data_IF_139924863108
#
_entry.id   IF_139924863108
#
_cell.length_a   1.000
_cell.length_b   1.000
_cell.length_c   1.000
_cell.angle_alpha   90.00
_cell.angle_beta   90.00
_cell.angle_gamma   90.00
#
_symmetry.space_group_name_H-M   'P 1'
#
loop_
_entity.id
_entity.type
_entity.pdbx_description
1 polymer ?
#
# COMPACT_ATOMS: atom_id res chain seq x y z
N UNK A 1 30.38 -11.10 53.66
CA UNK A 1 31.72 -11.53 54.94
C UNK A 1 32.25 -12.27 53.88
N UNK A 2 34.05 -11.69 54.38
CA UNK A 2 35.48 -12.25 54.27
C UNK A 2 35.16 -14.03 54.80
N UNK A 3 36.06 -14.70 54.16
CA UNK A 3 37.18 -14.23 54.01
C UNK A 3 38.11 -15.24 52.57
N UNK A 4 39.25 -15.91 52.20
CA UNK A 4 40.63 -15.50 52.60
C UNK A 4 41.63 -16.04 53.40
N UNK A 5 42.41 -16.84 53.10
CA UNK A 5 43.71 -17.07 51.87
C UNK A 5 44.32 -17.89 51.18
N UNK A 6 45.30 -17.94 50.39
CA UNK A 6 46.09 -18.74 49.83
C UNK A 6 47.29 -19.99 50.07
N UNK A 7 47.72 -20.18 49.13
CA UNK A 7 49.15 -20.97 49.26
C UNK A 7 49.78 -21.41 50.03
N UNK A 8 50.32 -22.93 49.66
CA UNK A 8 51.76 -23.64 49.63
C UNK A 8 51.99 -24.28 48.67
N UNK A 9 53.12 -24.09 48.56
CA UNK A 9 54.30 -24.76 47.45
C UNK A 9 55.15 -26.00 48.32
N UNK A 10 55.24 -26.95 47.48
CA UNK A 10 56.82 -27.11 47.37
C UNK A 10 56.85 -28.77 46.24
N UNK A 11 57.04 -28.84 45.41
CA UNK A 11 58.25 -29.79 44.96
C UNK A 11 58.33 -31.15 44.73
N UNK A 12 58.97 -31.79 44.37
CA UNK A 12 59.05 -33.09 44.04
C UNK A 12 59.94 -34.11 44.16
N UNK A 13 59.93 -35.31 43.71
CA UNK A 13 61.23 -36.03 42.66
C UNK A 13 60.87 -37.27 42.00
N UNK A 14 61.83 -37.37 40.98
CA UNK A 14 60.99 -38.68 39.90
C UNK A 14 61.70 -40.05 40.65
N UNK A 15 61.46 -40.97 40.01
CA UNK A 15 61.65 -42.65 39.89
C UNK A 15 61.23 -43.07 38.39
N UNK A 16 62.26 -43.65 38.32
CA UNK A 16 61.77 -44.16 36.34
C UNK A 16 62.07 -45.34 36.65
N UNK A 17 61.21 -46.12 35.62
CA UNK A 17 61.28 -47.72 35.08
C UNK A 17 61.77 -48.91 35.49
N UNK A 18 61.31 -49.69 35.17
CA UNK A 18 62.04 -50.66 34.06
C UNK A 18 60.94 -50.94 33.05
N UNK A 19 61.36 -51.68 31.60
CA UNK A 19 60.91 -51.77 30.44
C UNK A 19 60.53 -53.26 29.93
N UNK A 20 59.59 -53.88 30.02
CA UNK A 20 59.37 -54.56 28.75
C UNK A 20 59.46 -56.10 29.37
N UNK A 21 58.80 -57.17 29.18
CA UNK A 21 58.98 -58.01 27.54
C UNK A 21 57.17 -58.68 27.29
N UNK A 22 57.17 -58.61 26.27
CA UNK A 22 56.70 -58.71 24.99
C UNK A 22 55.04 -60.16 25.01
N UNK A 23 53.93 -59.91 24.27
CA UNK A 23 53.46 -60.93 23.24
C UNK A 23 52.41 -62.08 24.13
N UNK A 24 51.48 -61.89 23.27
CA UNK A 24 50.14 -63.11 23.27
C UNK A 24 49.42 -62.03 22.17
N UNK A 25 49.22 -62.77 21.22
CA UNK A 25 48.10 -63.16 20.06
C UNK A 25 46.56 -62.22 20.00
N UNK A 26 46.52 -62.07 18.94
CA UNK A 26 44.53 -61.92 18.79
C UNK A 26 43.65 -62.26 18.99
N UNK A 27 42.36 -62.24 19.63
CA UNK A 27 41.21 -61.89 18.79
C UNK A 27 40.89 -60.60 19.04
N UNK A 28 40.30 -60.23 17.68
CA UNK A 28 39.31 -58.68 17.38
C UNK A 28 38.20 -58.51 17.80
N UNK A 29 38.01 -57.32 17.87
CA UNK A 29 36.71 -56.67 17.56
C UNK A 29 36.75 -55.09 16.60
N UNK A 30 37.16 -55.33 15.07
CA UNK A 30 37.03 -54.06 14.24
C UNK A 30 35.90 -53.13 14.83
N UNK A 31 36.00 -52.12 15.56
CA UNK A 31 34.83 -51.31 15.39
C UNK A 31 34.76 -50.07 14.87
N UNK A 32 34.16 -50.91 13.49
CA UNK A 32 33.41 -50.14 12.55
C UNK A 32 32.30 -48.59 13.29
N UNK A 33 33.43 -47.89 13.49
CA UNK A 33 32.32 -46.56 13.59
C UNK A 33 31.98 -46.20 12.52
N UNK A 34 30.70 -46.67 11.99
CA UNK A 34 30.07 -46.00 10.95
C UNK A 34 29.26 -45.02 11.38
N UNK A 35 30.33 -43.57 10.72
CA UNK A 35 29.88 -42.08 10.69
C UNK A 35 28.57 -42.30 9.27
N UNK A 36 27.21 -42.42 10.01
CA UNK A 36 26.15 -41.95 9.19
C UNK A 36 26.53 -40.45 8.81
N UNK A 37 26.61 -40.06 7.38
CA UNK A 37 26.54 -39.61 6.38
C UNK A 37 25.15 -39.03 6.77
N UNK A 38 24.07 -38.82 7.77
CA UNK A 38 22.71 -38.39 7.06
C UNK A 38 22.71 -36.95 6.37
N UNK A 39 23.10 -37.35 4.99
CA UNK A 39 22.14 -36.27 3.72
C UNK A 39 21.20 -35.39 4.12
N UNK A 40 21.12 -34.68 4.99
CA UNK A 40 20.19 -33.62 5.47
C UNK A 40 19.97 -32.78 4.27
N UNK A 41 18.73 -33.58 2.97
CA UNK A 41 18.14 -32.96 2.37
C UNK A 41 17.54 -31.49 2.19
N UNK A 42 18.60 -30.73 1.94
CA UNK A 42 18.28 -29.32 2.09
C UNK A 42 16.49 -28.83 1.34
N UNK A 43 15.73 -29.03 1.76
CA UNK A 43 14.58 -28.64 1.41
C UNK A 43 14.63 -27.03 0.41
N UNK A 44 14.55 -27.23 -0.57
CA UNK A 44 14.95 -26.18 -1.78
C UNK A 44 13.29 -25.29 -1.39
N UNK A 45 14.11 -23.99 -0.93
CA UNK A 45 12.81 -22.64 -0.93
C UNK A 45 12.35 -22.51 -2.38
N UNK A 46 10.87 -22.44 -2.14
CA UNK A 46 10.44 -22.10 -3.36
C UNK A 46 10.73 -20.65 -3.60
N UNK A 47 11.44 -20.18 -4.63
CA UNK A 47 12.01 -18.61 -4.86
C UNK A 47 10.86 -18.00 -6.19
N UNK A 48 10.07 -16.89 -5.88
CA UNK A 48 9.00 -15.75 -6.78
C UNK A 48 9.97 -14.99 -6.20
N UNK A 49 11.14 -14.77 -7.57
CA UNK A 49 11.68 -13.16 -7.98
C UNK A 49 11.39 -13.23 -9.02
N UNK A 50 11.51 -11.73 -9.23
CA UNK A 50 11.56 -11.51 -10.62
C UNK A 50 13.00 -11.35 -10.75
N UNK A 51 13.55 -12.01 -12.02
CA UNK A 51 14.80 -12.26 -12.71
C UNK A 51 15.65 -10.66 -13.44
N UNK A 52 17.00 -10.26 -12.93
CA UNK A 52 17.17 -9.12 -13.59
C UNK A 52 17.13 -8.80 -14.59
N UNK A 53 17.08 -10.02 -15.79
CA UNK A 53 16.94 -9.86 -16.93
C UNK A 53 15.84 -9.79 -17.78
N UNK A 54 14.26 -9.66 -16.57
CA UNK A 54 13.46 -10.09 -17.00
C UNK A 54 12.31 -9.13 -15.82
N UNK A 55 13.24 -8.55 -14.74
CA UNK A 55 12.38 -7.86 -13.82
C UNK A 55 11.99 -5.88 -14.37
N UNK A 56 10.67 -5.94 -15.02
CA UNK A 56 10.57 -4.38 -14.76
C UNK A 56 9.61 -3.78 -13.63
N UNK A 57 10.05 -2.42 -13.40
CA UNK A 57 9.11 -1.60 -12.94
C UNK A 57 8.40 -0.91 -13.94
N UNK A 58 6.84 -1.17 -13.51
CA UNK A 58 6.48 0.14 -14.54
C UNK A 58 5.57 1.01 -13.40
N UNK A 59 5.10 2.55 -13.89
CA UNK A 59 4.64 3.47 -13.16
C UNK A 59 3.33 3.21 -13.99
N UNK A 60 2.17 3.82 -13.31
CA UNK A 60 0.73 3.45 -13.37
C UNK A 60 0.04 4.93 -12.82
N UNK A 61 -0.28 5.67 -13.73
CA UNK A 61 -0.77 7.08 -13.52
C UNK A 61 -1.94 6.88 -13.58
N UNK A 62 -3.36 7.44 -12.21
CA UNK A 62 -4.62 7.44 -12.03
C UNK A 62 -4.90 9.00 -12.33
N UNK A 63 -5.78 9.39 -12.48
CA UNK A 63 -6.20 10.93 -11.83
C UNK A 63 -6.18 11.12 -10.05
N UNK A 64 -6.42 10.12 -9.84
CA UNK A 64 -7.00 9.96 -8.24
C UNK A 64 -5.66 8.45 -7.40
N UNK A 65 -5.07 8.54 -8.26
CA UNK A 65 -3.67 7.49 -7.87
C UNK A 65 -2.58 7.01 -8.59
N UNK A 66 -1.19 7.10 -8.05
CA UNK A 66 0.00 6.66 -8.38
C UNK A 66 -0.05 5.63 -7.98
N UNK A 67 0.50 4.11 -8.89
CA UNK A 67 1.16 3.00 -9.03
C UNK A 67 2.69 2.93 -9.29
N UNK A 68 3.00 2.54 -8.59
CA UNK A 68 4.53 1.68 -8.59
C UNK A 68 4.23 0.20 -8.61
N UNK A 69 4.75 -0.51 -9.90
CA UNK A 69 3.86 -2.08 -9.75
C UNK A 69 4.97 -2.65 -10.30
N UNK A 70 5.86 -4.01 -9.99
CA UNK A 70 6.28 -5.21 -10.69
C UNK A 70 5.62 -6.00 -10.62
N UNK A 71 5.66 -6.80 -11.35
CA UNK A 71 5.03 -8.52 -11.67
C UNK A 71 6.25 -9.22 -11.09
N UNK A 72 5.50 -10.07 -10.58
CA UNK A 72 6.45 -10.98 -10.15
C UNK A 72 6.12 -13.01 -10.41
N UNK A 73 6.76 -13.53 -11.20
CA UNK A 73 6.47 -14.86 -12.11
C UNK A 73 6.00 -15.78 -11.05
N UNK A 74 4.90 -16.29 -11.78
CA UNK A 74 4.13 -17.08 -11.02
C UNK A 74 3.48 -16.90 -9.29
N UNK A 75 4.13 -15.79 -8.84
CA UNK A 75 3.28 -15.21 -7.93
C UNK A 75 2.44 -14.14 -7.72
N UNK A 76 2.59 -13.39 -8.76
CA UNK A 76 1.69 -12.00 -8.67
C UNK A 76 2.23 -10.92 -9.39
N UNK A 77 2.21 -9.81 -8.91
CA UNK A 77 3.11 -8.32 -8.28
C UNK A 77 2.97 -7.68 -6.66
N UNK A 78 3.99 -6.99 -7.22
CA UNK A 78 4.24 -6.42 -5.44
C UNK A 78 3.91 -4.62 -6.23
N UNK A 79 3.14 -3.83 -5.46
CA UNK A 79 1.92 -2.51 -5.76
C UNK A 79 2.73 -1.95 -5.05
N UNK A 80 3.69 -0.78 -4.98
CA UNK A 80 3.37 0.91 -4.31
C UNK A 80 2.32 1.22 -4.76
N UNK A 81 1.90 1.80 -3.73
CA UNK A 81 0.28 2.93 -4.54
C UNK A 81 0.35 4.08 -3.59
N UNK A 82 0.10 5.37 -3.93
CA UNK A 82 -0.53 6.30 -2.80
C UNK A 82 -1.97 7.08 -3.85
N UNK A 83 -2.69 7.09 -2.96
CA UNK A 83 -3.89 7.81 -3.48
C UNK A 83 -4.39 8.94 -3.27
N UNK A 84 -5.02 10.18 -4.02
CA UNK A 84 -5.23 11.19 -3.62
C UNK A 84 -5.42 11.63 -2.29
N UNK A 85 -4.91 12.72 -1.86
CA UNK A 85 -5.24 12.61 -0.11
C UNK A 85 -4.67 11.92 1.02
N UNK A 86 -4.28 10.73 0.31
CA UNK A 86 -3.89 9.33 1.27
C UNK A 86 -2.54 8.87 1.62
N UNK A 87 -2.05 7.90 2.27
CA UNK A 87 -0.60 7.64 2.72
C UNK A 87 -0.16 7.34 1.36
N UNK A 88 1.13 6.33 1.51
CA UNK A 88 1.58 5.58 0.52
C UNK A 88 1.24 4.00 1.15
N UNK A 89 0.89 3.05 0.59
CA UNK A 89 0.82 1.95 0.60
C UNK A 89 1.72 0.93 -0.11
N UNK A 90 1.83 -0.58 0.31
CA UNK A 90 2.66 -1.33 0.09
C UNK A 90 2.22 -2.69 0.13
N UNK A 91 2.05 -3.36 -0.92
CA UNK A 91 1.22 -4.73 -1.32
C UNK A 91 1.51 -5.40 -1.93
N UNK A 92 1.39 -7.02 -1.74
CA UNK A 92 1.63 -7.98 -2.81
C UNK A 92 0.32 -8.37 -2.90
N UNK A 93 -0.07 -8.70 -4.19
CA UNK A 93 -1.14 -9.13 -4.66
C UNK A 93 -1.01 -10.25 -5.47
N UNK A 94 -1.63 -11.92 -4.59
CA UNK A 94 -0.80 -13.45 -5.07
C UNK A 94 -2.04 -14.16 -5.39
N UNK A 95 -2.88 -14.61 -6.93
CA UNK A 95 -4.11 -15.21 -7.39
C UNK A 95 -4.17 -16.33 -6.80
N UNK A 96 -2.69 -16.88 -6.62
CA UNK A 96 -2.23 -18.76 -6.53
C UNK A 96 -2.15 -18.27 -4.87
N UNK A 97 -2.08 -17.38 -4.04
CA UNK A 97 -2.46 -17.48 -2.60
C UNK A 97 -1.11 -18.33 -1.98
N UNK A 98 0.18 -18.56 -2.45
CA UNK A 98 0.86 -19.66 -1.92
C UNK A 98 1.20 -19.36 -0.32
N UNK A 99 1.02 -18.55 0.37
CA UNK A 99 1.77 -18.63 1.60
C UNK A 99 0.97 -18.68 2.46
N UNK A 100 1.36 -19.14 3.59
CA UNK A 100 0.51 -19.89 4.58
C UNK A 100 0.59 -18.50 5.54
N UNK A 101 -0.78 -18.54 6.25
CA UNK A 101 -1.35 -17.18 7.09
C UNK A 101 -0.62 -17.01 8.27
N UNK A 102 0.06 -15.78 9.16
CA UNK A 102 0.57 -16.05 10.20
C UNK A 102 1.85 -14.51 10.33
N UNK A 103 3.18 -14.62 10.34
CA UNK A 103 4.02 -14.19 10.21
C UNK A 103 5.04 -14.21 8.91
N UNK A 104 5.40 -13.35 7.97
CA UNK A 104 6.76 -13.13 7.40
C UNK A 104 7.57 -12.72 7.98
N UNK A 105 9.03 -12.86 7.71
CA UNK A 105 10.26 -12.72 7.71
C UNK A 105 10.67 -11.34 6.61
N UNK A 106 10.64 -9.99 7.32
CA UNK A 106 10.88 -9.67 6.01
C UNK A 106 12.59 -8.70 6.04
N UNK A 107 13.08 -9.00 5.11
CA UNK A 107 14.86 -8.12 4.86
C UNK A 107 15.13 -7.88 3.67
N UNK A 108 15.92 -6.37 3.75
CA UNK A 108 16.80 -5.99 2.59
C UNK A 108 17.72 -6.92 2.27
N UNK A 109 17.86 -7.60 0.96
CA UNK A 109 19.06 -8.54 0.82
C UNK A 109 20.19 -7.59 0.01
N UNK A 110 21.41 -7.91 0.21
CA UNK A 110 22.43 -7.15 -0.68
C UNK A 110 22.22 -7.71 -1.82
N UNK A 111 22.47 -6.83 -3.08
CA UNK A 111 22.53 -6.94 -4.53
C UNK A 111 23.90 -7.61 -4.94
N UNK A 112 23.78 -8.89 -5.37
CA UNK A 112 25.13 -10.01 -5.40
C UNK A 112 26.39 -9.17 -6.23
N UNK A 113 26.29 -8.34 -7.04
CA UNK A 113 27.25 -7.64 -7.92
C UNK A 113 28.27 -6.12 -6.83
N UNK A 114 27.26 -6.13 -5.32
CA UNK A 114 27.69 -4.99 -4.29
C UNK A 114 28.06 -5.69 -2.98
N UNK A 115 28.91 -6.78 -3.18
CA UNK A 115 28.91 -7.04 -1.48
C UNK A 115 29.36 -6.19 -0.70
N UNK A 116 29.61 -5.34 -0.56
CA UNK A 116 30.03 -4.40 0.59
C UNK A 116 28.18 -3.53 0.85
N UNK A 117 27.48 -3.54 0.78
CA UNK A 117 26.18 -3.58 1.12
C UNK A 117 25.62 -4.79 2.35
N UNK A 118 25.75 -4.52 3.37
CA UNK A 118 24.67 -5.83 4.15
C UNK A 118 23.29 -6.02 4.04
N UNK A 119 22.89 -7.37 4.45
CA UNK A 119 21.46 -7.70 4.32
C UNK A 119 21.16 -7.16 5.56
N UNK A 120 19.61 -6.49 5.65
CA UNK A 120 19.18 -5.71 6.88
C UNK A 120 17.99 -6.36 7.28
N UNK A 121 17.65 -6.68 8.32
CA UNK A 121 16.38 -7.44 8.90
C UNK A 121 15.86 -6.42 9.39
N UNK A 122 14.26 -6.22 8.47
CA UNK A 122 13.51 -5.43 8.78
C UNK A 122 12.35 -5.51 9.65
N UNK A 123 12.04 -6.94 10.36
CA UNK A 123 12.06 -7.59 11.12
C UNK A 123 10.45 -8.74 10.41
N UNK A 124 9.07 -8.48 11.02
CA UNK A 124 8.22 -9.17 10.67
C UNK A 124 6.95 -8.58 10.02
N UNK A 125 5.88 -8.76 9.37
CA UNK A 125 5.08 -8.80 8.56
C UNK A 125 3.82 -9.93 9.04
N UNK A 126 2.74 -9.25 8.55
CA UNK A 126 1.44 -9.81 8.95
C UNK A 126 0.98 -10.82 7.29
N UNK A 127 1.03 -12.15 7.44
CA UNK A 127 0.25 -12.64 6.37
C UNK A 127 -1.21 -13.53 6.57
N UNK A 128 -2.01 -12.82 5.55
CA UNK A 128 -3.60 -12.89 5.80
C UNK A 128 -4.15 -13.64 4.39
N UNK A 129 -4.69 -14.47 4.84
CA UNK A 129 -5.56 -14.95 3.59
C UNK A 129 -6.49 -14.24 2.95
N UNK A 130 -6.31 -14.45 1.74
CA UNK A 130 -6.94 -13.91 0.25
C UNK A 130 -5.84 -13.14 -0.48
N UNK A 131 -6.33 -12.55 -1.84
CA UNK A 131 -5.27 -12.20 -2.58
C UNK A 131 -4.54 -10.90 -2.76
N UNK A 132 -4.55 -10.33 -1.62
CA UNK A 132 -3.26 -9.53 -0.88
C UNK A 132 -2.64 -10.17 0.56
N UNK A 133 -2.37 -11.00 0.43
CA UNK A 133 -1.50 -11.84 1.26
C UNK A 133 -1.02 -10.56 2.58
N UNK A 134 0.31 -9.94 1.55
CA UNK A 134 0.85 -9.23 2.94
C UNK A 134 0.43 -7.84 2.48
N UNK A 135 0.31 -6.69 3.20
CA UNK A 135 -0.08 -5.45 3.41
C UNK A 135 1.13 -4.83 4.50
N UNK A 136 1.08 -3.73 4.13
CA UNK A 136 2.02 -2.86 5.33
C UNK A 136 2.04 -1.51 5.56
N UNK A 137 2.20 -0.97 6.78
CA UNK A 137 1.81 0.38 6.81
C UNK A 137 2.87 1.25 6.03
N UNK A 138 2.57 2.63 5.91
CA UNK A 138 3.33 3.58 5.28
C UNK A 138 4.56 3.80 6.03
N UNK A 139 5.01 3.77 6.37
CA UNK A 139 6.65 3.63 7.27
C UNK A 139 7.45 2.59 7.01
N UNK A 140 6.71 1.07 6.83
CA UNK A 140 7.41 0.42 6.16
C UNK A 140 7.39 0.10 4.66
N UNK A 141 6.07 0.91 3.74
CA UNK A 141 6.65 1.08 3.01
C UNK A 141 7.69 2.28 1.82
N UNK A 142 7.52 3.24 2.70
CA UNK A 142 8.35 3.91 2.87
C UNK A 142 9.95 3.53 2.65
N UNK A 143 10.44 2.77 4.10
CA UNK A 143 11.10 2.28 3.70
C UNK A 143 11.75 0.87 2.76
N UNK A 144 10.79 0.22 2.20
CA UNK A 144 10.99 -0.83 1.29
C UNK A 144 11.44 0.25 0.21
N UNK A 145 10.63 0.97 -0.22
CA UNK A 145 10.93 2.20 -1.35
C UNK A 145 12.75 2.73 -1.28
N UNK A 146 12.93 2.74 -0.25
CA UNK A 146 14.07 3.48 0.11
C UNK A 146 15.34 2.20 -0.46
N UNK A 147 15.10 1.20 0.30
CA UNK A 147 15.71 -0.14 0.16
C UNK A 147 16.11 -0.22 -1.12
N UNK A 148 14.72 -0.02 -2.27
CA UNK A 148 14.79 -0.77 -3.74
C UNK A 148 15.57 0.54 -4.23
N UNK A 149 15.77 2.13 -3.89
CA UNK A 149 16.35 3.10 -4.35
C UNK A 149 17.92 2.66 -3.94
N UNK A 150 18.27 2.35 -2.75
CA UNK A 150 19.62 1.86 -2.68
C UNK A 150 19.93 0.80 -3.63
N UNK A 151 19.38 -0.21 -4.01
CA UNK A 151 19.60 -1.54 -4.83
C UNK A 151 19.92 -2.39 -4.30
N UNK A 152 19.26 -3.00 -2.64
CA UNK A 152 18.51 -3.54 -2.29
C UNK A 152 17.57 -4.09 -2.34
N UNK A 153 17.20 -5.79 -2.48
CA UNK A 153 16.32 -6.44 -3.14
C UNK A 153 15.39 -6.95 -1.61
N UNK A 154 14.17 -6.49 -1.17
CA UNK A 154 13.48 -6.74 -0.27
C UNK A 154 12.35 -8.08 -0.50
N UNK A 155 12.70 -8.80 0.39
CA UNK A 155 12.27 -10.44 0.34
C UNK A 155 11.16 -10.63 1.64
N UNK A 156 10.49 -11.62 1.26
CA UNK A 156 9.61 -12.02 2.12
C UNK A 156 9.54 -13.43 2.36
N UNK A 157 10.10 -13.76 3.69
CA UNK A 157 9.93 -15.00 3.68
C UNK A 157 9.29 -15.55 4.60
N UNK A 158 8.31 -16.83 4.52
CA UNK A 158 6.86 -17.38 4.68
C UNK A 158 6.98 -19.15 4.17
N UNK A 159 6.41 -19.96 5.24
CA UNK A 159 6.05 -21.04 5.01
C UNK A 159 5.05 -21.46 3.74
N UNK A 160 5.13 -22.12 2.83
CA UNK A 160 3.44 -22.54 2.69
C UNK A 160 2.16 -23.19 3.23
N UNK A 161 1.24 -22.76 2.83
CA UNK A 161 0.31 -23.94 3.29
C UNK A 161 0.16 -25.14 2.85
N UNK A 162 0.56 -25.54 1.48
CA UNK A 162 0.43 -26.92 0.65
C UNK A 162 1.96 -27.13 0.77
N UNK A 163 1.98 -28.99 0.67
CA UNK A 163 3.78 -29.41 0.35
C UNK A 163 4.77 -29.25 1.57
N UNK A 164 4.08 -29.98 2.63
CA UNK A 164 4.88 -29.98 4.11
C UNK A 164 5.49 -28.20 4.89
N UNK A 165 4.53 -27.64 4.34
CA UNK A 165 5.34 -26.03 4.80
C UNK A 165 6.60 -25.68 4.54
N UNK A 166 7.38 -25.87 3.40
CA UNK A 166 8.20 -25.73 2.52
C UNK A 166 8.70 -24.12 2.24
N UNK A 167 9.81 -23.76 2.62
CA UNK A 167 10.33 -21.60 2.84
C UNK A 167 9.92 -21.86 1.24
N UNK A 168 9.14 -20.41 1.55
CA UNK A 168 8.57 -19.47 0.31
C UNK A 168 9.39 -18.29 0.59
N UNK A 169 10.06 -17.92 -0.73
CA UNK A 169 10.50 -16.46 -0.95
C UNK A 169 10.05 -16.19 -1.92
N UNK A 170 9.48 -14.72 -1.75
CA UNK A 170 9.52 -13.18 -2.42
C UNK A 170 10.18 -12.03 -2.08
N UNK A 171 10.92 -12.46 -3.39
CA UNK A 171 11.43 -11.22 -4.28
C UNK A 171 11.76 -10.40 -4.71
N UNK A 172 11.88 -8.89 -3.90
CA UNK A 172 11.19 -7.64 -5.19
C UNK A 172 12.77 -7.46 -5.61
N UNK A 173 12.79 -7.36 -6.93
CA UNK A 173 13.94 -7.14 -7.54
C UNK A 173 14.55 -5.56 -7.93
N UNK A 174 15.72 -4.63 -7.82
CA UNK A 174 15.61 -3.49 -7.69
C UNK A 174 16.18 -2.87 -9.29
N UNK A 175 16.14 -4.13 -10.26
CA UNK A 175 16.51 -3.70 -11.66
C UNK A 175 15.55 -3.02 -12.44
N UNK A 176 15.32 -1.82 -13.01
CA UNK A 176 15.02 -0.70 -13.49
C UNK A 176 13.74 0.02 -12.73
N UNK A 177 13.65 -0.68 -11.38
CA UNK A 177 12.90 0.67 -10.00
C UNK A 177 13.73 2.09 -10.69
N UNK A 178 14.57 2.55 -10.38
CA UNK A 178 14.58 3.72 -10.51
C UNK A 178 14.06 4.63 -11.72
N UNK A 179 13.87 3.99 -12.95
CA UNK A 179 13.84 4.58 -13.74
C UNK A 179 11.54 4.99 -13.65
N UNK A 180 11.15 3.52 -13.71
CA UNK A 180 9.70 3.61 -13.19
C UNK A 180 9.79 5.04 -12.03
N UNK A 181 10.54 4.83 -10.61
CA UNK A 181 10.53 5.51 -9.50
C UNK A 181 10.56 6.93 -9.44
N UNK A 182 11.05 7.72 -11.16
CA UNK A 182 11.14 8.78 -11.63
C UNK A 182 9.56 9.29 -11.96
N UNK A 183 8.93 8.17 -12.90
CA UNK A 183 8.02 8.05 -13.55
C UNK A 183 6.67 8.86 -12.28
N UNK A 184 6.81 7.22 -11.31
CA UNK A 184 6.02 7.57 -10.31
C UNK A 184 5.82 9.07 -9.20
N UNK A 185 7.15 9.55 -9.60
CA UNK A 185 7.28 11.04 -8.52
C UNK A 185 6.99 11.80 -9.09
N UNK A 186 6.79 11.54 -10.47
CA UNK A 186 6.29 12.95 -11.69
C UNK A 186 4.58 13.00 -11.33
N UNK A 187 4.04 11.23 -11.43
CA UNK A 187 2.71 11.00 -10.85
C UNK A 187 2.09 11.74 -9.62
N UNK A 188 2.86 11.40 -8.65
CA UNK A 188 3.01 12.35 -7.21
C UNK A 188 2.71 13.77 -7.40
N UNK A 189 3.40 14.62 -8.26
CA UNK A 189 3.62 16.17 -8.54
C UNK A 189 2.26 16.42 -9.12
N UNK A 190 1.27 15.75 -9.58
CA UNK A 190 0.33 16.30 -10.82
C UNK A 190 -1.08 15.42 -10.09
N UNK A 191 -0.78 14.71 -8.75
CA UNK A 191 -1.73 13.78 -8.14
C UNK A 191 -3.06 15.15 -7.51
N UNK A 192 -4.09 14.58 -7.56
CA UNK A 192 -5.11 15.66 -6.97
C UNK A 192 -5.00 15.64 -5.68
N UNK A 193 -5.34 17.22 -4.83
CA UNK A 193 -5.16 16.93 -3.60
C UNK A 193 -6.28 16.61 -2.82
N UNK A 194 -7.20 15.84 -3.28
CA UNK A 194 -8.14 15.26 -2.54
C UNK A 194 -8.92 14.08 -3.08
N UNK A 195 -8.89 12.54 -2.62
CA UNK A 195 -9.54 11.38 -3.03
C UNK A 195 -10.87 11.57 -3.04
N UNK A 196 -11.32 10.33 -4.24
CA UNK A 196 -12.78 10.12 -4.62
C UNK A 196 -13.37 10.14 -3.35
N UNK A 197 -13.51 9.70 -2.24
CA UNK A 197 -14.54 10.11 -1.00
C UNK A 197 -15.08 11.32 -0.70
N UNK A 198 -14.07 12.21 -0.95
CA UNK A 198 -14.49 13.73 -0.96
C UNK A 198 -15.28 14.56 -2.15
N UNK A 199 -15.02 13.85 -3.23
CA UNK A 199 -15.62 14.29 -4.49
C UNK A 199 -16.62 13.91 -4.94
N UNK A 200 -17.27 12.12 -4.34
CA UNK A 200 -18.05 11.77 -4.66
C UNK A 200 -19.19 12.45 -3.63
N UNK A 201 -19.12 12.95 -2.88
CA UNK A 201 -20.73 13.51 -2.23
C UNK A 201 -19.92 14.68 -1.25
N UNK A 202 -19.83 15.88 -2.54
CA UNK A 202 -19.46 17.29 -1.77
C UNK A 202 -20.68 18.36 -2.00
N UNK A 203 -20.84 19.24 -0.85
CA UNK A 203 -21.90 20.23 -0.77
C UNK A 203 -20.99 21.53 -0.68
N UNK A 204 -21.90 22.23 -1.68
CA UNK A 204 -21.00 24.33 -1.36
C UNK A 204 -21.94 24.49 -0.92
N UNK A 205 -21.80 25.95 -0.39
CA UNK A 205 -23.18 26.69 0.60
C UNK A 205 -23.20 28.13 -0.46
N UNK A 206 -24.40 28.65 -0.12
CA UNK A 206 -24.85 30.17 -0.11
C UNK A 206 -25.27 31.24 0.68
N UNK A 207 -24.84 32.35 0.73
CA UNK A 207 -25.63 33.43 1.26
C UNK A 207 -26.98 33.60 1.63
N UNK A 208 -27.35 33.77 2.12
CA UNK A 208 -29.31 34.18 1.91
C UNK A 208 -29.55 34.63 1.15
N UNK A 209 -30.66 34.38 0.26
CA UNK A 209 -31.32 34.96 -1.30
C UNK A 209 -30.28 35.25 -2.15
N UNK A 210 -29.21 34.66 -2.27
CA UNK A 210 -28.13 34.54 -3.19
C UNK A 210 -27.94 33.13 -3.94
N UNK A 211 -27.34 33.39 -5.34
CA UNK A 211 -27.26 32.24 -6.40
C UNK A 211 -25.31 32.21 -6.24
N UNK A 212 -24.87 33.30 -5.62
CA UNK A 212 -23.69 33.69 -6.20
C UNK A 212 -22.55 32.77 -5.91
N UNK A 213 -21.67 32.29 -6.77
CA UNK A 213 -20.88 31.21 -6.47
C UNK A 213 -19.27 32.42 -5.64
N UNK A 214 -19.12 32.22 -4.75
CA UNK A 214 -18.22 32.93 -3.57
C UNK A 214 -16.59 32.23 -4.39
N UNK A 215 -15.78 32.92 -4.20
CA UNK A 215 -14.41 32.37 -4.29
C UNK A 215 -13.76 31.21 -3.65
N UNK A 216 -14.45 30.88 -2.49
CA UNK A 216 -14.17 29.63 -1.68
C UNK A 216 -14.72 28.65 -2.08
N UNK A 217 -15.82 28.68 -2.75
CA UNK A 217 -16.83 27.48 -3.45
C UNK A 217 -16.39 27.48 -4.92
N UNK A 218 -16.06 28.53 -5.88
CA UNK A 218 -15.20 28.57 -6.78
C UNK A 218 -13.72 27.69 -7.09
N UNK A 219 -12.91 27.79 -6.04
CA UNK A 219 -11.93 26.81 -5.75
C UNK A 219 -12.17 25.83 -5.26
N UNK A 220 -13.36 25.43 -4.80
CA UNK A 220 -13.46 23.47 -4.66
C UNK A 220 -13.86 23.31 -5.98
N UNK A 221 -15.32 24.23 -6.79
CA UNK A 221 -15.33 23.49 -7.82
C UNK A 221 -14.75 23.50 -9.51
N UNK A 222 -12.91 23.90 -9.19
CA UNK A 222 -12.20 24.02 -9.73
C UNK A 222 -11.43 22.59 -9.57
N UNK A 223 -11.18 22.46 -8.39
CA UNK A 223 -10.81 20.71 -8.02
C UNK A 223 -11.69 19.94 -8.34
N UNK A 224 -13.04 19.83 -8.68
CA UNK A 224 -14.42 18.77 -9.04
C UNK A 224 -14.02 19.29 -10.42
N UNK A 225 -13.90 20.23 -11.34
CA UNK A 225 -13.71 19.78 -12.66
C UNK A 225 -12.07 19.76 -12.82
N UNK A 226 -11.45 19.86 -12.17
CA UNK A 226 -9.94 19.13 -12.64
C UNK A 226 -10.37 17.73 -12.85
N UNK A 227 -10.39 16.76 -11.81
CA UNK A 227 -11.18 15.70 -11.29
C UNK A 227 -11.98 15.04 -13.20
N UNK A 228 -13.33 15.67 -13.27
CA UNK A 228 -14.23 15.23 -14.05
C UNK A 228 -13.40 15.51 -15.32
N UNK A 229 -12.39 16.20 -15.95
CA UNK A 229 -11.56 16.47 -16.89
C UNK A 229 -10.57 15.64 -17.21
N UNK A 230 -10.13 14.97 -16.32
CA UNK A 230 -8.92 14.22 -16.14
C UNK A 230 -9.33 12.55 -16.54
N UNK A 231 -10.84 12.41 -15.93
CA UNK A 231 -11.41 10.97 -15.08
C UNK A 231 -11.99 10.33 -16.44
N UNK A 232 -11.59 9.21 -16.74
CA UNK A 232 -12.36 8.30 -17.47
C UNK A 232 -13.46 7.35 -16.89
N UNK A 233 -13.27 7.35 -16.05
CA UNK A 233 -14.48 6.32 -14.87
C UNK A 233 -15.51 6.96 -14.81
N UNK A 234 -15.71 8.49 -15.27
CA UNK A 234 -17.10 9.00 -14.42
C UNK A 234 -18.49 8.91 -15.40
N UNK A 235 -19.40 8.30 -14.81
CA UNK A 235 -20.47 8.12 -15.53
C UNK A 235 -21.57 9.49 -16.06
N UNK A 236 -21.50 10.22 -14.63
CA UNK A 236 -22.42 10.92 -14.45
C UNK A 236 -21.98 12.30 -13.00
N UNK A 237 -22.78 13.26 -13.04
CA UNK A 237 -22.86 14.09 -12.02
C UNK A 237 -24.08 15.22 -11.99
N UNK A 238 -24.41 14.56 -10.79
CA UNK A 238 -25.72 15.67 -10.26
C UNK A 238 -25.39 16.58 -9.35
N UNK A 239 -25.96 17.61 -9.47
CA UNK A 239 -26.22 18.77 -8.66
C UNK A 239 -27.75 19.14 -8.63
N UNK A 240 -27.34 18.34 -6.75
CA UNK A 240 -28.78 18.96 -6.13
C UNK A 240 -28.64 20.35 -5.73
N UNK A 241 -29.72 21.36 -5.92
CA UNK A 241 -30.03 22.59 -5.40
C UNK A 241 -31.00 22.09 -4.08
N UNK A 242 -30.68 22.77 -2.98
CA UNK A 242 -31.46 23.25 -1.72
C UNK A 242 -31.49 24.87 -1.08
N UNK A 243 -32.40 24.93 -0.25
CA UNK A 243 -32.41 26.05 0.15
C UNK A 243 -32.82 25.85 1.59
N UNK A 244 -33.11 26.94 2.65
CA UNK A 244 -33.92 26.92 3.92
C UNK A 244 -35.15 27.33 3.64
N UNK A 245 -35.82 27.17 4.83
CA UNK A 245 -37.42 27.50 4.29
C UNK A 245 -37.72 28.90 4.45
N UNK A 246 -36.99 29.85 4.50
CA UNK A 246 -37.09 32.12 4.42
C UNK A 246 -37.83 32.47 3.90
N UNK A 247 -38.42 31.63 2.42
CA UNK A 247 -39.09 32.17 1.38
C UNK A 247 -40.12 31.12 1.34
N UNK A 248 -41.42 31.53 0.86
CA UNK A 248 -42.62 30.44 -0.27
C UNK A 248 -41.39 29.65 -1.05
N UNK A 249 -42.90 28.55 -0.74
CA UNK A 249 -41.91 27.43 -1.01
C UNK A 249 -41.85 27.51 -2.96
N UNK A 250 -42.55 28.29 -3.63
CA UNK A 250 -42.29 28.11 -5.32
C UNK A 250 -40.82 29.21 -5.38
N UNK A 251 -40.84 30.14 -4.15
CA UNK A 251 -39.35 31.27 -4.34
C UNK A 251 -38.38 30.22 -4.03
N UNK A 252 -38.33 29.21 -3.17
CA UNK A 252 -37.45 28.47 -2.53
C UNK A 252 -37.06 27.17 -3.99
N UNK A 253 -38.13 26.58 -4.43
CA UNK A 253 -37.79 26.08 -5.80
C UNK A 253 -36.84 26.81 -6.44
N UNK A 254 -37.40 27.80 -6.42
CA UNK A 254 -36.99 29.08 -8.24
C UNK A 254 -35.30 29.23 -7.94
N UNK A 255 -34.88 29.05 -6.80
CA UNK A 255 -33.82 29.83 -5.71
C UNK A 255 -33.31 28.52 -5.87
N UNK A 256 -33.77 27.71 -5.83
CA UNK A 256 -32.67 26.37 -5.66
C UNK A 256 -31.74 25.91 -7.02
N UNK A 257 -32.67 26.14 -8.15
CA UNK A 257 -32.89 25.89 -9.48
C UNK A 257 -31.52 27.10 -9.93
N UNK A 258 -31.62 28.22 -9.70
CA UNK A 258 -30.53 28.94 -10.13
C UNK A 258 -29.71 28.60 -8.88
N UNK A 259 -29.16 28.29 -7.89
CA UNK A 259 -27.98 27.44 -7.40
C UNK A 259 -27.54 26.38 -8.34
N UNK A 260 -27.85 25.26 -8.49
CA UNK A 260 -28.04 24.35 -9.42
C UNK A 260 -27.11 24.52 -10.30
N UNK A 261 -28.13 25.42 -11.22
CA UNK A 261 -27.36 26.30 -12.69
C UNK A 261 -26.21 27.04 -12.77
N UNK A 262 -25.95 27.91 -11.17
CA UNK A 262 -24.89 28.74 -11.04
C UNK A 262 -24.00 27.71 -11.02
N UNK A 263 -23.60 26.81 -10.28
CA UNK A 263 -22.58 25.38 -10.30
C UNK A 263 -22.31 25.07 -11.56
N UNK A 264 -23.36 24.42 -12.31
CA UNK A 264 -23.65 23.57 -13.70
C UNK A 264 -22.85 24.56 -14.79
N UNK A 265 -23.33 26.09 -14.68
CA UNK A 265 -22.85 27.01 -15.46
C UNK A 265 -21.14 27.40 -15.15
N UNK A 266 -20.58 27.58 -14.07
CA UNK A 266 -19.11 27.11 -13.25
C UNK A 266 -18.30 25.96 -14.13
N UNK A 267 -19.02 24.79 -13.96
CA UNK A 267 -18.39 24.04 -14.55
C UNK A 267 -17.81 23.61 -16.13
N UNK A 268 -19.12 24.24 -16.43
CA UNK A 268 -18.99 24.77 -17.87
C UNK A 268 -18.34 25.31 -18.49
N UNK A 269 -18.07 26.62 -17.50
CA UNK A 269 -16.59 27.72 -18.33
C UNK A 269 -15.14 27.18 -17.98
N UNK A 270 -15.26 25.73 -17.12
CA UNK A 270 -14.05 24.65 -16.85
C UNK A 270 -14.14 24.29 -18.04
N UNK A 271 -15.28 23.56 -19.22
CA UNK A 271 -15.01 22.70 -20.36
C UNK A 271 -16.12 21.47 -19.50
N UNK A 272 -16.32 21.42 -18.53
CA UNK A 272 -16.92 19.98 -17.83
C UNK A 272 -18.43 19.80 -18.96
N UNK A 273 -18.52 19.20 -19.76
CA UNK A 273 -19.71 18.79 -20.75
C UNK A 273 -20.84 18.76 -19.31
N UNK A 274 -21.91 19.46 -20.22
CA UNK A 274 -22.71 19.61 -20.04
C UNK A 274 -24.00 18.26 -19.80
N UNK A 275 -23.86 17.62 -21.32
CA UNK A 275 -24.38 15.81 -21.31
C UNK A 275 -23.61 14.94 -20.01
N UNK A 276 -22.64 14.94 -19.03
CA UNK A 276 -21.87 14.40 -18.05
C UNK A 276 -23.48 15.30 -16.45
N UNK A 277 -23.73 16.12 -17.07
CA UNK A 277 -24.47 17.04 -15.93
C UNK A 277 -25.88 16.98 -15.58
N UNK A 278 -26.73 16.22 -14.70
CA UNK A 278 -27.61 16.11 -14.45
C UNK A 278 -28.42 16.93 -13.29
N UNK A 279 -29.04 18.47 -13.59
CA UNK A 279 -29.39 19.38 -12.38
C UNK A 279 -30.75 18.70 -12.16
N UNK A 280 -30.85 18.59 -10.47
CA UNK A 280 -32.14 19.12 -10.12
C UNK A 280 -32.24 19.60 -8.62
N UNK A 281 -33.14 19.92 -8.29
CA UNK A 281 -33.63 21.30 -7.39
C UNK A 281 -34.90 20.96 -6.95
N UNK A 282 -34.70 21.06 -5.74
CA UNK A 282 -35.97 20.85 -4.46
C UNK A 282 -36.25 21.83 -3.22
N UNK A 283 -36.14 23.00 -3.51
CA UNK A 283 -36.31 24.14 -2.50
C UNK A 283 -35.83 23.50 -1.27
N UNK A 284 -36.56 24.03 -0.24
CA UNK A 284 -36.62 23.49 0.95
C UNK A 284 -36.75 21.98 1.81
N UNK A 285 -37.20 21.41 0.57
CA UNK A 285 -37.92 19.62 1.46
C UNK A 285 -37.34 19.00 1.81
N UNK A 286 -35.73 18.90 1.67
CA UNK A 286 -35.02 18.10 2.06
C UNK A 286 -33.56 19.00 2.88
N UNK A 287 -34.06 19.07 4.44
CA UNK A 287 -33.38 20.03 5.25
C UNK A 287 -32.40 19.02 5.80
N UNK A 288 -31.16 19.31 5.89
CA UNK A 288 -30.16 18.24 6.83
C UNK A 288 -30.05 18.49 8.38
N UNK A 289 -30.25 20.23 8.81
CA UNK A 289 -30.62 20.30 10.02
C UNK A 289 -31.84 21.15 10.63
N UNK A 290 -32.08 21.04 11.09
CA UNK A 290 -33.35 21.85 11.27
C UNK A 290 -33.33 23.37 11.23
N UNK A 291 -34.07 23.86 10.35
CA UNK A 291 -34.26 25.81 9.92
C UNK A 291 -34.20 26.50 11.74
N UNK A 292 -34.36 26.38 12.38
CA UNK A 292 -35.02 27.18 13.82
C UNK A 292 -33.71 27.47 14.16
N UNK A 293 -32.63 27.53 13.33
CA UNK A 293 -31.36 28.65 13.58
C UNK A 293 -30.54 28.88 12.55
N UNK A 294 -30.17 30.17 13.03
CA UNK A 294 -28.88 30.66 11.51
C UNK A 294 -28.30 29.99 10.56
N UNK A 295 -27.21 29.31 11.99
CA UNK A 295 -26.39 28.15 11.62
C UNK A 295 -26.65 26.71 10.66
N UNK A 296 -28.33 26.31 11.05
CA UNK A 296 -29.10 25.27 10.66
C UNK A 296 -29.67 25.47 9.11
N UNK A 297 -30.08 27.23 9.17
CA UNK A 297 -30.26 27.76 7.70
C UNK A 297 -29.62 27.55 6.90
N UNK A 298 -28.01 27.98 7.26
CA UNK A 298 -27.20 27.99 6.57
C UNK A 298 -26.43 26.81 5.88
N UNK A 299 -26.45 25.97 6.44
CA UNK A 299 -26.14 24.29 6.51
C UNK A 299 -26.94 23.62 5.33
N UNK A 300 -28.25 24.20 5.38
CA UNK A 300 -29.29 24.36 3.93
C UNK A 300 -29.51 24.89 3.03
N UNK A 301 -29.10 25.81 3.24
CA UNK A 301 -28.43 26.85 1.75
C UNK A 301 -27.06 26.04 1.25
N UNK A 302 -27.62 25.29 -0.10
CA UNK A 302 -26.36 24.37 -0.50
C UNK A 302 -26.77 24.01 -1.78
N UNK A 303 -25.89 23.88 -2.87
CA UNK A 303 -25.88 22.63 -3.51
C UNK A 303 -25.17 21.29 -3.41
N UNK A 304 -25.73 20.32 -3.61
CA UNK A 304 -24.93 19.26 -3.24
C UNK A 304 -24.64 18.13 -4.82
N UNK A 305 -23.34 17.92 -4.64
CA UNK A 305 -22.33 17.08 -5.80
C UNK A 305 -22.39 15.96 -5.80
N UNK A 306 -23.06 15.39 -6.33
CA UNK A 306 -22.62 13.98 -6.55
C UNK A 306 -22.23 13.19 -8.01
N UNK A 307 -21.40 12.58 -7.93
CA UNK A 307 -20.31 11.78 -8.65
C UNK A 307 -20.26 10.27 -9.01
N UNK A 308 -21.27 10.03 -9.60
CA UNK A 308 -21.84 8.55 -10.07
C UNK A 308 -19.96 8.32 -11.35
N UNK A 309 -19.59 6.48 -10.94
CA UNK A 309 -18.89 6.12 -12.10
C UNK A 309 -19.25 5.06 -12.70
N UNK A 310 -18.58 4.63 -13.02
CA UNK A 310 -19.07 2.92 -14.03
C UNK A 310 -18.51 2.27 -13.50
N UNK A 311 -19.17 1.22 -12.21
CA UNK A 311 -18.61 0.37 -11.76
C UNK A 311 -17.37 -0.59 -12.76
N UNK A 312 -15.89 -0.44 -12.34
CA UNK A 312 -15.11 -1.37 -13.05
C UNK A 312 -15.52 -2.66 -13.69
N UNK A 313 -15.42 -2.60 -14.54
CA UNK A 313 -16.02 -3.62 -15.60
C UNK A 313 -15.08 -4.39 -16.24
N UNK A 314 -13.28 -4.28 -15.65
CA UNK A 314 -12.22 -4.79 -16.25
C UNK A 314 -11.03 -5.15 -15.01
N UNK A 315 -11.43 -5.90 -14.43
CA UNK A 315 -10.39 -7.08 -13.92
C UNK A 315 -10.91 -8.35 -14.22
N UNK A 316 -11.28 -8.99 -15.45
CA UNK A 316 -11.80 -10.15 -15.71
C UNK A 316 -11.91 -10.07 -17.33
N UNK A 317 -10.42 -9.87 -17.83
CA UNK A 317 -10.29 -10.72 -19.23
C UNK A 317 -9.01 -10.89 -19.37
#
# INVERSE_FOLDING_TARGET
MMPVNFFTLCLPVLRALPVVPASARLRGALLFAAVSLVAESALAAINYHARMDVASWRADSQVLGCRLVQDIPDFGRAVFEREAGGELRFFLHSPKQPLAPGQASLRAKAPAWHPQLEELDLGVVAVRDGVLPIQVDAAMAARLLAELYQGRAPAFLRRSWYADEMPIEVGLSPATFRLAHREYQRCLGQLAPVGFAKLERSRVHFASDRAEILPKTAAWLDIVADYLLRADDVERLYIDGHTDDTHTSTYNVELSRKRAEAVAGYLATKGVSRNLITIRFHGERYPVKPNTSLAGKAYNRRVTLRVERVPSQIAKR
#
